data_IF_734515596012
#
_entry.id   IF_734515596012
#
_cell.length_a   1.000
_cell.length_b   1.000
_cell.length_c   1.000
_cell.angle_alpha   90.00
_cell.angle_beta   90.00
_cell.angle_gamma   90.00
#
_symmetry.space_group_name_H-M   'P 1'
#
loop_
_entity.id
_entity.type
_entity.pdbx_description
1 polymer ?
#
# COMPACT_ATOMS: atom_id res chain seq x y z
N UNK A 1 -24.66 25.81 0.83
CA UNK A 1 -24.71 24.63 1.04
C UNK A 1 -23.61 24.52 2.13
N UNK A 2 -24.19 23.71 3.08
CA UNK A 2 -23.44 24.09 4.14
C UNK A 2 -22.39 22.12 4.49
N UNK A 3 -21.74 22.05 4.19
CA UNK A 3 -20.72 20.97 4.22
C UNK A 3 -21.22 20.28 5.94
N UNK A 4 -21.69 18.90 5.59
CA UNK A 4 -22.18 18.68 7.56
C UNK A 4 -20.31 18.71 8.26
N UNK A 5 -20.94 19.17 9.50
CA UNK A 5 -19.84 19.54 10.44
C UNK A 5 -20.29 18.31 11.59
N UNK A 6 -19.92 16.54 10.73
CA UNK A 6 -19.44 15.32 11.48
C UNK A 6 -18.03 15.45 11.57
N UNK A 7 -17.48 15.23 12.26
CA UNK A 7 -15.80 15.39 13.09
C UNK A 7 -15.42 13.61 12.52
N UNK A 8 -15.02 14.13 10.68
CA UNK A 8 -14.80 13.03 10.28
C UNK A 8 -13.13 12.81 10.11
N UNK A 9 -12.78 11.86 11.27
CA UNK A 9 -11.27 11.48 11.18
C UNK A 9 -10.93 10.76 9.85
N UNK A 10 -9.81 11.41 9.61
CA UNK A 10 -9.28 11.36 8.22
C UNK A 10 -8.23 10.82 8.30
N UNK A 11 -7.25 9.85 8.03
CA UNK A 11 -6.34 8.58 7.83
C UNK A 11 -5.50 9.13 7.01
N UNK A 12 -4.06 8.72 6.80
CA UNK A 12 -2.72 9.38 6.35
C UNK A 12 -2.86 8.38 4.97
N UNK A 13 -2.61 8.74 3.81
CA UNK A 13 -2.32 7.86 3.00
C UNK A 13 -1.33 6.71 3.30
N UNK A 14 -0.19 7.12 3.88
CA UNK A 14 0.35 5.65 4.26
C UNK A 14 -0.15 4.87 5.59
N UNK A 15 -0.81 5.49 6.64
CA UNK A 15 -2.11 4.67 7.22
C UNK A 15 -2.94 3.81 6.24
N UNK A 16 -3.79 4.10 5.57
CA UNK A 16 -4.67 3.44 4.78
C UNK A 16 -3.69 2.28 3.63
N UNK A 17 -2.49 2.63 3.25
CA UNK A 17 -2.22 1.74 2.62
C UNK A 17 -1.28 0.27 3.56
N UNK A 18 -1.03 1.18 4.87
CA UNK A 18 -0.68 -0.22 5.60
C UNK A 18 -1.53 -0.89 6.32
N UNK A 19 -2.57 -0.24 6.62
CA UNK A 19 -4.14 -1.01 7.13
C UNK A 19 -4.08 -2.07 6.15
N UNK A 20 -4.20 -1.66 4.85
CA UNK A 20 -5.24 -2.50 3.75
C UNK A 20 -3.69 -3.83 3.36
N UNK A 21 -2.29 -3.71 3.72
CA UNK A 21 -1.40 -4.23 3.93
C UNK A 21 -1.41 -5.36 4.84
N UNK A 22 -1.96 -4.54 6.47
CA UNK A 22 -1.91 -5.71 7.21
C UNK A 22 -3.13 -6.46 7.60
N UNK A 23 -4.30 -5.89 7.21
CA UNK A 23 -5.46 -6.87 7.15
C UNK A 23 -5.82 -7.57 5.73
N UNK A 24 -5.08 -7.29 4.63
CA UNK A 24 -5.29 -7.95 3.70
C UNK A 24 -4.33 -8.46 2.69
N UNK A 25 -3.31 -8.11 2.64
CA UNK A 25 -2.11 -8.15 1.97
C UNK A 25 -1.74 -9.65 1.43
N UNK A 26 -2.73 -10.79 1.97
CA UNK A 26 -2.80 -11.94 1.15
C UNK A 26 -3.66 -12.35 0.03
N UNK A 27 -4.38 -11.13 -0.19
CA UNK A 27 -4.99 -10.96 -1.03
C UNK A 27 -5.45 -9.68 -2.36
N UNK A 28 -3.79 -9.31 -2.38
CA UNK A 28 -3.77 -8.24 -3.16
C UNK A 28 -4.53 -8.21 -4.67
N UNK A 29 -5.10 -6.77 -4.47
CA UNK A 29 -5.57 -5.86 -5.56
C UNK A 29 -5.02 -5.09 -6.53
N UNK A 30 -5.14 -5.16 -7.49
CA UNK A 30 -4.48 -3.97 -8.95
C UNK A 30 -4.23 -2.53 -8.67
N UNK A 31 -5.65 -2.15 -7.38
CA UNK A 31 -5.42 -1.04 -6.60
C UNK A 31 -4.66 -0.59 -5.71
N UNK A 32 -4.39 -2.32 -5.00
CA UNK A 32 -3.25 -1.76 -4.02
C UNK A 32 -1.70 -2.07 -4.27
N UNK A 33 -1.89 -2.58 -5.39
CA UNK A 33 -0.57 -2.00 -5.47
C UNK A 33 0.19 -0.75 -6.26
N UNK A 34 -1.48 0.06 -6.87
CA UNK A 34 -1.27 1.23 -7.42
C UNK A 34 -1.28 2.11 -6.58
N UNK A 35 -2.31 1.74 -4.88
CA UNK A 35 -2.01 2.45 -4.03
C UNK A 35 -0.63 3.01 -3.70
N UNK A 36 0.13 1.51 -3.64
CA UNK A 36 1.79 1.41 -2.36
C UNK A 36 2.44 2.33 -3.11
N UNK A 37 2.42 1.70 -4.81
CA UNK A 37 3.10 2.60 -5.82
C UNK A 37 3.04 4.14 -5.45
N UNK A 38 1.99 5.30 -5.17
CA UNK A 38 2.03 6.21 -5.20
C UNK A 38 2.42 6.05 -4.12
N UNK A 39 2.19 5.99 -2.79
CA UNK A 39 2.38 6.18 -1.39
C UNK A 39 3.79 6.21 -1.37
N UNK A 40 4.73 4.83 -1.96
CA UNK A 40 6.11 4.97 -2.12
C UNK A 40 6.71 6.29 -2.39
N UNK A 41 5.98 6.69 -3.68
CA UNK A 41 7.12 7.53 -4.46
C UNK A 41 6.79 9.10 -3.73
N UNK A 42 5.61 8.95 -3.22
CA UNK A 42 4.94 10.94 -2.94
C UNK A 42 5.59 10.75 -1.22
N UNK A 43 5.43 9.57 -0.41
CA UNK A 43 5.55 9.58 1.23
C UNK A 43 6.54 8.64 1.20
N UNK A 44 7.51 8.46 1.00
CA UNK A 44 8.20 7.28 1.29
C UNK A 44 8.74 7.52 2.62
N UNK A 45 9.06 8.81 3.49
CA UNK A 45 9.29 8.37 4.83
C UNK A 45 8.73 8.33 5.51
N UNK A 46 6.54 8.61 5.49
CA UNK A 46 5.57 8.31 6.56
C UNK A 46 5.35 6.24 5.96
N UNK A 47 5.48 6.50 4.70
CA UNK A 47 5.03 4.53 4.75
C UNK A 47 6.42 3.94 5.84
N UNK A 48 7.69 4.15 5.80
CA UNK A 48 9.02 3.42 6.32
C UNK A 48 8.37 4.10 7.69
N UNK A 49 7.78 4.80 8.46
CA UNK A 49 7.44 4.92 9.68
C UNK A 49 6.19 4.06 10.12
N UNK A 50 5.39 3.55 9.15
CA UNK A 50 4.41 2.60 9.35
C UNK A 50 5.02 1.11 9.01
N UNK A 51 6.00 1.03 8.36
CA UNK A 51 6.59 -0.05 7.91
C UNK A 51 6.60 -1.72 8.52
N UNK A 52 6.33 -1.68 9.73
CA UNK A 52 6.19 -2.55 10.60
C UNK A 52 4.76 -3.17 10.37
N UNK A 53 3.88 -2.55 10.06
CA UNK A 53 2.61 -3.08 9.24
C UNK A 53 2.33 -3.64 8.21
N UNK A 54 3.36 -3.06 6.82
CA UNK A 54 3.97 -3.62 5.98
C UNK A 54 4.60 -5.03 5.78
N UNK A 55 5.14 -5.79 7.08
CA UNK A 55 6.20 -6.34 6.72
C UNK A 55 5.26 -7.60 6.99
N UNK A 56 4.20 -8.04 7.71
CA UNK A 56 3.59 -9.31 7.90
C UNK A 56 3.21 -10.04 6.45
N UNK A 57 2.58 -9.32 5.65
CA UNK A 57 2.33 -9.92 4.50
C UNK A 57 2.78 -9.88 3.12
N UNK A 58 4.39 -9.06 3.33
CA UNK A 58 5.25 -8.86 1.98
C UNK A 58 5.57 -9.40 1.50
N UNK A 59 5.93 -11.23 1.77
CA UNK A 59 6.52 -11.69 0.68
C UNK A 59 4.94 -12.78 0.38
N UNK A 60 4.46 -12.68 0.98
CA UNK A 60 2.73 -13.27 0.43
C UNK A 60 2.19 -12.64 -0.48
N UNK A 61 2.22 -11.00 -0.79
CA UNK A 61 1.74 -10.14 -0.96
C UNK A 61 2.55 -10.41 -2.53
N UNK A 62 4.25 -10.07 -2.45
CA UNK A 62 4.77 -9.89 -3.81
C UNK A 62 4.68 -11.15 -4.55
N UNK A 63 4.46 -12.61 -4.11
CA UNK A 63 3.98 -14.06 -4.57
C UNK A 63 3.03 -13.41 -5.54
N UNK A 64 2.26 -13.45 -4.25
CA UNK A 64 0.80 -13.29 -5.37
C UNK A 64 0.38 -12.79 -6.40
N UNK A 65 1.25 -11.23 -6.47
CA UNK A 65 1.13 -10.41 -7.38
C UNK A 65 2.11 -11.27 -8.76
N UNK A 66 2.59 -11.81 -8.83
CA UNK A 66 3.56 -12.53 -9.76
C UNK A 66 2.61 -13.56 -10.42
N UNK A 67 2.07 -14.45 -9.14
CA UNK A 67 1.27 -15.82 -10.03
C UNK A 67 0.16 -15.27 -10.41
N UNK A 68 -0.72 -14.38 -10.29
CA UNK A 68 -2.17 -14.25 -10.75
C UNK A 68 -1.51 -13.38 -11.54
N UNK A 69 -0.32 -12.40 -12.18
CA UNK A 69 -0.11 -11.49 -13.05
C UNK A 69 -0.68 -11.45 -14.59
N UNK A 70 -0.87 -12.55 -14.93
CA UNK A 70 -2.08 -12.18 -16.16
C UNK A 70 -3.35 -11.65 -16.06
N UNK A 71 -3.88 -12.18 -14.59
CA UNK A 71 -5.49 -11.60 -14.22
C UNK A 71 -5.21 -10.20 -13.70
N UNK A 72 -3.94 -10.08 -12.85
CA UNK A 72 -3.94 -8.63 -12.17
C UNK A 72 -3.59 -7.89 -12.90
N UNK A 73 -2.52 -7.85 -13.93
CA UNK A 73 -2.04 -6.69 -14.59
C UNK A 73 -3.40 -5.64 -15.73
N UNK A 74 -4.14 -6.89 -15.98
CA UNK A 74 -5.09 -5.61 -17.01
C UNK A 74 -5.95 -5.12 -16.17
N UNK A 75 -6.64 -5.43 -15.30
CA UNK A 75 -7.47 -4.78 -14.38
C UNK A 75 -6.25 -3.69 -13.58
N UNK A 76 -4.77 -3.82 -13.65
CA UNK A 76 -4.16 -2.53 -13.07
C UNK A 76 -4.57 -1.18 -13.92
N UNK A 77 -3.85 -1.81 -15.69
CA UNK A 77 -3.95 -0.90 -16.91
C UNK A 77 -5.17 -0.75 -17.16
N UNK A 78 -6.10 -0.93 -16.50
CA UNK A 78 -7.60 0.20 -16.59
C UNK A 78 -7.81 0.93 -15.55
N UNK A 79 -7.01 0.95 -14.89
CA UNK A 79 -7.25 2.17 -13.84
C UNK A 79 -7.31 3.09 -14.12
N UNK A 80 -7.89 4.02 -13.85
CA UNK A 80 -8.09 5.47 -14.64
C UNK A 80 -7.77 6.18 -13.67
N UNK A 81 -6.20 6.80 -13.80
CA UNK A 81 -5.69 7.93 -13.44
C UNK A 81 -5.66 9.47 -13.28
N UNK A 82 -5.16 10.70 -12.55
CA UNK A 82 -4.90 11.69 -12.91
C UNK A 82 -3.52 12.56 -13.19
N UNK A 83 -3.20 11.99 -14.15
CA UNK A 83 -2.29 12.43 -14.05
C UNK A 83 0.03 11.64 -13.33
N UNK A 84 -1.11 10.51 -13.30
CA UNK A 84 0.00 9.51 -12.74
C UNK A 84 0.02 8.43 -13.28
N UNK A 85 0.91 7.80 -14.03
CA UNK A 85 0.71 6.54 -14.97
C UNK A 85 1.61 5.28 -14.93
N UNK A 86 2.04 5.08 -13.86
CA UNK A 86 3.15 4.11 -13.58
C UNK A 86 2.77 2.69 -14.42
N UNK A 87 3.38 1.99 -15.04
CA UNK A 87 3.27 0.25 -15.23
C UNK A 87 3.18 -0.64 -14.38
N UNK A 88 2.48 -1.56 -14.71
CA UNK A 88 2.55 -2.36 -13.51
C UNK A 88 3.48 -3.11 -13.00
N UNK A 89 4.49 -3.12 -13.92
CA UNK A 89 5.94 -3.96 -13.84
C UNK A 89 6.64 -3.22 -13.07
N UNK A 90 6.74 -1.68 -13.21
CA UNK A 90 7.21 -0.38 -12.60
C UNK A 90 6.71 -0.91 -11.26
N UNK A 91 5.40 -0.49 -10.90
CA UNK A 91 5.13 -0.91 -9.90
C UNK A 91 5.38 -2.23 -8.50
N UNK A 92 5.53 -2.92 -9.37
CA UNK A 92 5.74 -4.18 -8.55
C UNK A 92 7.06 -4.32 -8.43
N UNK A 93 8.44 -3.88 -9.05
CA UNK A 93 9.71 -3.52 -9.11
C UNK A 93 9.64 -2.46 -7.72
N UNK A 94 9.38 -0.96 -7.93
CA UNK A 94 9.07 -0.02 -6.82
C UNK A 94 8.93 -1.01 -5.52
N UNK A 95 7.53 -1.99 -5.62
CA UNK A 95 7.22 -2.39 -4.12
C UNK A 95 8.23 -3.85 -3.30
N UNK A 96 8.83 -4.36 -4.59
CA UNK A 96 10.10 -5.15 -4.02
C UNK A 96 10.93 -4.80 -3.25
N UNK A 97 11.12 -3.60 -4.25
CA UNK A 97 12.50 -3.01 -3.42
C UNK A 97 12.06 -1.99 -2.19
N UNK A 98 11.19 -1.64 -1.78
CA UNK A 98 10.92 -1.11 -1.13
C UNK A 98 10.58 -1.64 0.38
N UNK A 99 9.50 -2.60 -0.12
CA UNK A 99 9.38 -3.88 1.24
C UNK A 99 10.26 -4.57 1.76
N UNK A 100 11.57 -4.55 0.87
CA UNK A 100 12.31 -5.61 1.68
C UNK A 100 13.34 -4.77 2.31
N UNK A 101 13.79 -3.53 2.15
CA UNK A 101 14.57 -2.59 2.99
C UNK A 101 13.67 -2.46 4.22
N UNK A 102 12.35 -2.98 4.48
CA UNK A 102 12.07 -2.83 5.85
C UNK A 102 12.88 -3.66 6.57
N UNK A 103 13.06 -4.12 7.96
CA UNK A 103 13.21 -4.70 8.60
C UNK A 103 12.42 -5.54 9.28
N UNK A 104 12.78 -7.03 9.01
CA UNK A 104 11.79 -8.12 9.58
C UNK A 104 11.65 -7.96 11.55
N UNK A 105 10.18 -7.27 11.95
CA UNK A 105 9.60 -7.51 12.63
C UNK A 105 8.27 -7.07 12.83
N UNK A 106 7.70 -7.25 13.42
CA UNK A 106 6.25 -7.25 14.06
C UNK A 106 6.57 -6.16 15.16
N UNK A 107 5.60 -4.72 14.94
CA UNK A 107 5.74 -3.81 15.94
C UNK A 107 4.65 -4.45 16.57
N UNK A 108 5.16 -3.79 18.00
CA UNK A 108 4.02 -3.82 19.16
C UNK A 108 3.37 -2.56 18.93
N UNK A 109 2.23 -3.10 18.79
CA UNK A 109 1.10 -1.80 18.92
C UNK A 109 1.26 -0.09 19.84
N UNK A 110 1.47 0.66 18.93
CA UNK A 110 2.23 2.11 20.37
C UNK A 110 0.64 2.64 19.99
N UNK A 111 0.57 1.99 22.07
CA UNK A 111 -0.71 2.16 22.45
C UNK A 111 -1.02 4.09 22.36
N UNK A 112 -1.83 4.01 21.80
CA UNK A 112 -2.97 5.87 21.94
C UNK A 112 -2.90 6.34 22.91
N UNK A 113 -1.51 7.25 23.08
CA UNK A 113 -2.04 8.35 24.57
C UNK A 113 -2.92 9.33 24.51
N UNK A 114 -3.88 8.98 25.13
CA UNK A 114 -5.31 9.71 25.27
C UNK A 114 -4.38 10.92 25.81
#
# INVERSE_FOLDING_TARGET
MEFFNTNIKVETSAEIVAKKMWHRGDRPTARDLFDLCLVIEREPESLMDAGAFLVRHRDTFLRLLNEHRAFVRPRFDDIRTLGYTPSFDYCVELADAFLRKLPGGTPEPKSRRR
#
